data_IF_027117688683
#
_entry.id   IF_027117688683
#
_cell.length_a   1.000
_cell.length_b   1.000
_cell.length_c   1.000
_cell.angle_alpha   90.00
_cell.angle_beta   90.00
_cell.angle_gamma   90.00
#
_symmetry.space_group_name_H-M   'P 1'
#
loop_
_entity.id
_entity.type
_entity.pdbx_description
1 polymer ?
#
# COMPACT_ATOMS: atom_id res chain seq x y z
N UNK A 1 -29.37 -8.42 41.16
CA UNK A 1 -27.88 -7.56 40.96
C UNK A 1 -27.35 -8.49 40.05
N UNK A 2 -26.58 -8.46 39.06
CA UNK A 2 -25.55 -9.45 38.79
C UNK A 2 -24.19 -9.09 39.31
N UNK A 3 -23.29 -9.52 40.04
CA UNK A 3 -22.16 -9.57 40.54
C UNK A 3 -21.26 -8.84 39.44
N UNK A 4 -20.87 -7.48 39.51
CA UNK A 4 -19.69 -6.54 38.65
C UNK A 4 -18.66 -7.24 38.64
N UNK A 5 -18.16 -7.80 39.66
CA UNK A 5 -16.97 -8.53 39.42
C UNK A 5 -17.03 -9.75 38.86
N UNK A 6 -18.19 -10.67 38.38
CA UNK A 6 -17.67 -11.44 37.42
C UNK A 6 -17.47 -11.28 35.86
N UNK A 7 -18.06 -10.10 35.58
CA UNK A 7 -17.84 -9.46 34.07
C UNK A 7 -17.00 -8.54 34.38
N UNK A 8 -15.78 -8.47 34.88
CA UNK A 8 -14.59 -7.82 34.98
C UNK A 8 -13.69 -9.13 34.53
N UNK A 9 -13.51 -9.96 35.37
CA UNK A 9 -13.17 -11.38 35.60
C UNK A 9 -12.83 -12.25 33.49
N UNK A 10 -14.37 -12.64 33.53
CA UNK A 10 -14.44 -12.56 32.20
C UNK A 10 -13.73 -11.81 31.03
N UNK A 11 -13.95 -10.89 30.83
CA UNK A 11 -13.32 -9.31 30.23
C UNK A 11 -11.85 -9.44 29.76
N UNK A 12 -11.62 -9.72 31.34
CA UNK A 12 -10.04 -9.48 31.34
C UNK A 12 -9.72 -11.18 30.62
N UNK A 13 -10.35 -12.38 30.87
CA UNK A 13 -9.59 -13.96 30.13
C UNK A 13 -9.98 -13.73 28.74
N UNK A 14 -11.22 -13.08 28.63
CA UNK A 14 -11.11 -12.29 26.91
C UNK A 14 -10.35 -11.65 26.15
N UNK A 15 -9.66 -10.97 26.97
CA UNK A 15 -8.46 -9.96 26.62
C UNK A 15 -7.31 -10.93 26.36
N UNK A 16 -7.45 -11.37 27.37
CA UNK A 16 -6.23 -12.50 27.34
C UNK A 16 -6.25 -13.85 26.36
N UNK A 17 -7.30 -14.09 25.75
CA UNK A 17 -7.62 -15.27 24.61
C UNK A 17 -7.81 -14.67 23.42
N UNK A 18 -7.78 -13.40 23.10
CA UNK A 18 -7.52 -12.04 22.00
C UNK A 18 -6.29 -11.99 21.59
N UNK A 19 -5.19 -11.97 22.31
CA UNK A 19 -3.92 -12.17 21.96
C UNK A 19 -3.11 -13.54 22.03
N UNK A 20 -3.36 -14.58 21.84
CA UNK A 20 -2.47 -15.58 21.44
C UNK A 20 -1.13 -14.60 20.92
N UNK A 21 0.04 -15.24 21.71
CA UNK A 21 1.38 -14.33 21.30
C UNK A 21 1.68 -14.41 20.02
N UNK A 22 1.21 -15.44 18.95
CA UNK A 22 0.96 -16.19 17.89
C UNK A 22 0.04 -15.54 17.16
N UNK A 23 -0.99 -14.90 17.21
CA UNK A 23 -2.05 -14.25 16.30
C UNK A 23 -1.53 -12.83 16.43
N UNK A 24 -1.15 -12.30 17.82
CA UNK A 24 -0.75 -10.75 17.58
C UNK A 24 0.47 -10.50 16.73
N UNK A 25 1.48 -11.61 17.18
CA UNK A 25 2.93 -11.74 16.24
C UNK A 25 2.28 -11.67 14.39
N UNK A 26 1.90 -12.62 14.17
CA UNK A 26 0.97 -12.52 12.82
C UNK A 26 0.64 -11.66 11.96
N UNK A 27 -0.30 -10.29 12.95
CA UNK A 27 -1.00 -9.34 12.59
C UNK A 27 0.21 -8.52 12.61
N UNK A 28 0.90 -8.25 13.31
CA UNK A 28 2.62 -7.26 13.06
C UNK A 28 3.21 -7.54 12.29
N UNK A 29 3.57 -8.66 11.75
CA UNK A 29 4.48 -9.31 10.54
C UNK A 29 3.51 -8.92 9.23
N UNK A 30 2.44 -9.36 9.07
CA UNK A 30 1.52 -8.71 8.19
C UNK A 30 1.41 -7.52 7.79
N UNK A 31 1.18 -6.47 9.05
CA UNK A 31 1.28 -5.33 8.68
C UNK A 31 2.14 -4.32 8.21
N UNK A 32 3.62 -5.07 9.17
CA UNK A 32 4.94 -4.49 9.11
C UNK A 32 5.20 -4.93 7.17
N UNK A 33 5.22 -6.01 6.49
CA UNK A 33 5.09 -6.38 5.50
C UNK A 33 4.32 -5.38 4.73
N UNK A 34 2.45 -5.39 4.83
CA UNK A 34 2.20 -4.84 3.67
C UNK A 34 2.64 -2.87 4.23
N UNK A 35 3.28 -2.61 5.02
CA UNK A 35 3.68 -1.31 5.24
C UNK A 35 4.79 -1.30 4.62
N UNK A 36 6.50 -2.05 4.46
CA UNK A 36 7.01 -1.79 3.82
C UNK A 36 6.98 -2.41 2.41
N UNK A 37 6.31 -2.76 2.11
CA UNK A 37 5.73 -2.87 0.55
C UNK A 37 4.84 -1.46 0.10
N UNK A 38 4.30 -1.12 0.53
CA UNK A 38 3.69 0.00 -0.06
C UNK A 38 4.26 1.46 0.05
N UNK A 39 5.33 1.16 1.25
CA UNK A 39 6.57 2.38 1.34
C UNK A 39 7.53 2.59 -0.32
N UNK A 40 7.85 1.00 -0.63
CA UNK A 40 8.73 0.31 -1.58
C UNK A 40 8.12 1.48 -2.34
N UNK A 41 6.66 0.67 -3.11
CA UNK A 41 5.74 1.21 -4.08
C UNK A 41 5.58 2.62 -4.19
N UNK A 42 5.65 3.31 -3.13
CA UNK A 42 5.38 4.53 -2.54
C UNK A 42 6.58 5.52 -3.49
N UNK A 43 7.97 4.78 -3.26
CA UNK A 43 8.83 5.64 -3.47
C UNK A 43 9.47 5.14 -4.79
N UNK A 44 8.78 4.22 -5.36
CA UNK A 44 9.14 3.59 -6.99
C UNK A 44 8.15 4.66 -7.98
N UNK A 45 6.84 4.85 -7.13
CA UNK A 45 6.04 5.52 -7.79
C UNK A 45 6.41 7.29 -7.98
N UNK A 46 6.80 7.72 -6.82
CA UNK A 46 7.11 8.95 -6.75
C UNK A 46 8.53 9.39 -7.30
N UNK A 47 9.54 8.28 -7.50
CA UNK A 47 10.97 8.43 -7.93
C UNK A 47 10.62 7.93 -9.43
N UNK A 48 9.49 7.65 -10.24
CA UNK A 48 9.78 6.91 -11.17
C UNK A 48 10.53 6.19 -11.72
N UNK A 49 10.73 5.00 -10.44
CA UNK A 49 11.86 4.21 -10.92
C UNK A 49 11.16 2.87 -11.10
N UNK A 50 11.52 1.74 -11.66
CA UNK A 50 11.10 0.37 -12.09
C UNK A 50 11.15 -0.10 -11.37
N UNK A 51 10.36 -0.94 -10.86
CA UNK A 51 9.95 -2.20 -9.94
C UNK A 51 10.97 -3.11 -10.06
N UNK A 52 11.64 -3.43 -8.86
CA UNK A 52 12.60 -4.85 -8.99
C UNK A 52 11.92 -5.95 -8.54
N UNK A 53 12.03 -6.91 -9.75
CA UNK A 53 11.65 -8.18 -9.85
C UNK A 53 10.59 -8.60 -10.57
N UNK A 54 10.19 -7.34 -11.30
CA UNK A 54 8.77 -7.36 -11.73
C UNK A 54 9.78 -7.95 -13.77
N UNK A 55 8.92 -8.79 -14.28
CA UNK A 55 9.42 -9.07 -15.31
C UNK A 55 9.41 -8.33 -16.50
N UNK A 56 8.18 -7.04 -16.29
CA UNK A 56 7.77 -6.59 -17.48
C UNK A 56 7.42 -7.15 -18.89
N UNK A 57 6.80 -8.33 -18.18
CA UNK A 57 5.90 -9.57 -19.28
C UNK A 57 4.52 -9.23 -19.47
N UNK A 58 3.55 -9.15 -20.67
CA UNK A 58 2.60 -9.12 -21.02
C UNK A 58 1.62 -9.32 -20.04
N UNK A 59 1.25 -10.33 -19.25
CA UNK A 59 0.84 -10.60 -17.81
C UNK A 59 1.45 -9.90 -16.42
N UNK A 60 2.79 -10.21 -16.13
CA UNK A 60 3.35 -9.17 -15.12
C UNK A 60 4.15 -7.89 -15.42
N UNK A 61 3.54 -6.92 -15.18
CA UNK A 61 3.60 -5.57 -15.66
C UNK A 61 3.63 -4.46 -14.10
N UNK A 62 4.46 -4.20 -13.34
CA UNK A 62 4.30 -3.90 -12.25
C UNK A 62 4.96 -1.27 -12.76
N UNK A 63 4.74 -1.99 -14.08
CA UNK A 63 4.74 -0.49 -14.59
C UNK A 63 3.97 0.05 -14.88
N UNK A 64 3.49 -0.41 -15.59
CA UNK A 64 2.04 -0.24 -16.34
C UNK A 64 0.80 -0.53 -14.96
N UNK A 65 0.57 -1.06 -14.50
CA UNK A 65 -0.23 -1.09 -12.92
C UNK A 65 0.09 0.39 -12.40
N UNK A 66 1.29 0.53 -12.11
CA UNK A 66 1.57 1.50 -11.25
C UNK A 66 1.46 2.73 -11.66
N UNK A 67 1.59 3.13 -12.95
CA UNK A 67 1.24 4.38 -13.79
C UNK A 67 -0.15 4.38 -14.41
N UNK A 68 -0.76 3.62 -14.14
CA UNK A 68 -2.33 3.44 -14.12
C UNK A 68 -3.17 4.92 -13.37
N UNK A 69 -3.76 5.39 -13.96
CA UNK A 69 -4.57 6.15 -13.61
C UNK A 69 -5.49 5.70 -12.03
N UNK A 70 -5.76 4.07 -12.15
CA UNK A 70 -6.20 3.98 -11.09
C UNK A 70 -5.23 3.45 -9.60
N UNK A 71 -3.70 3.55 -9.92
CA UNK A 71 -3.25 3.93 -9.26
C UNK A 71 -3.11 5.19 -8.37
N UNK A 72 -3.83 6.20 -8.78
CA UNK A 72 -3.94 7.44 -8.16
C UNK A 72 -4.95 8.22 -7.50
N UNK A 73 -4.80 8.77 -6.42
CA UNK A 73 -5.97 9.28 -6.09
C UNK A 73 -6.01 10.62 -5.71
N UNK A 74 -6.58 11.90 -6.22
CA UNK A 74 -6.60 12.89 -6.19
C UNK A 74 -4.88 13.49 -6.69
N UNK A 75 -4.40 12.88 -7.87
CA UNK A 75 -3.12 12.51 -8.38
C UNK A 75 -2.41 12.04 -7.73
N UNK A 76 -2.27 11.55 -5.96
CA UNK A 76 -1.19 11.03 -5.23
C UNK A 76 -1.30 9.59 -5.21
N UNK A 77 0.00 8.59 -5.16
CA UNK A 77 -0.39 7.77 -5.44
C UNK A 77 -0.69 6.81 -4.51
N UNK A 78 -1.68 5.81 -4.47
CA UNK A 78 -2.27 4.82 -3.32
C UNK A 78 -1.19 4.36 -2.38
N UNK A 79 -0.46 4.08 -2.83
CA UNK A 79 0.56 3.38 -2.03
C UNK A 79 0.99 4.82 -0.94
N UNK A 80 0.52 5.93 -1.17
CA UNK A 80 1.13 6.59 0.04
C UNK A 80 -0.25 6.41 0.96
N UNK A 81 -1.54 6.59 0.96
CA UNK A 81 -2.34 6.44 1.81
C UNK A 81 -2.17 5.36 2.47
N UNK A 82 -1.75 4.34 1.92
CA UNK A 82 -1.60 3.05 2.42
C UNK A 82 -0.97 2.54 3.13
N UNK A 83 0.72 3.55 3.31
CA UNK A 83 1.47 3.77 4.30
C UNK A 83 1.23 4.45 5.07
N UNK A 84 0.02 5.32 5.13
CA UNK A 84 -0.53 6.03 6.62
C UNK A 84 -1.61 4.88 7.71
N UNK A 85 -2.12 4.35 6.76
CA UNK A 85 -2.78 2.98 7.27
C UNK A 85 -1.82 2.34 8.14
N UNK A 86 -1.42 1.60 7.29
CA UNK A 86 -0.41 0.54 7.73
C UNK A 86 0.54 1.14 8.86
N UNK A 87 0.95 2.10 9.17
CA UNK A 87 2.27 2.61 9.94
C UNK A 87 0.77 3.01 11.24
N UNK A 88 -0.13 3.79 10.82
CA UNK A 88 -0.94 3.64 12.58
C UNK A 88 -1.39 2.47 12.78
N UNK A 89 -1.75 1.43 12.11
CA UNK A 89 -2.36 0.34 12.05
C UNK A 89 -1.23 -0.60 13.85
N UNK A 90 -0.12 -0.43 12.60
CA UNK A 90 1.42 -1.44 13.48
C UNK A 90 1.68 -0.26 14.83
N UNK A 91 1.45 0.63 14.69
CA UNK A 91 1.76 1.78 15.83
C UNK A 91 0.87 1.04 16.62
N UNK A 92 -0.53 0.91 16.31
CA UNK A 92 -1.45 0.56 17.60
C UNK A 92 -1.74 -0.89 18.01
N UNK A 93 -1.36 -1.46 16.82
CA UNK A 93 -0.96 -2.64 17.47
C UNK A 93 0.11 -2.99 18.40
N UNK A 94 1.09 -2.05 18.73
CA UNK A 94 2.30 -1.99 19.49
C UNK A 94 1.45 -1.69 21.33
N UNK A 95 0.57 -1.26 21.29
CA UNK A 95 -0.01 -0.64 22.11
C UNK A 95 -1.26 -2.20 22.98
N UNK A 96 -1.38 -2.71 21.77
CA UNK A 96 -2.41 -3.96 21.89
C UNK A 96 -1.82 -5.45 22.75
N UNK A 97 -2.32 -5.91 23.60
CA UNK A 97 -2.15 -6.92 24.56
C UNK A 97 -1.55 -6.39 26.34
N UNK A 98 -1.29 -4.52 25.84
CA UNK A 98 -0.88 -3.88 27.17
C UNK A 98 -1.84 -3.51 28.02
N UNK A 99 -1.43 -3.39 29.46
CA UNK A 99 -2.72 -2.91 30.50
C UNK A 99 -3.21 -1.52 29.96
N UNK A 100 -4.37 -1.16 29.77
CA UNK A 100 -4.61 0.01 29.47
C UNK A 100 -6.20 0.35 29.85
N UNK A 101 -6.88 1.79 30.27
CA UNK A 101 -7.83 1.81 30.57
C UNK A 101 -9.31 0.71 29.46
N UNK A 102 -9.85 0.73 30.42
CA UNK A 102 -11.16 0.22 29.06
C UNK A 102 -11.67 0.93 28.11
N UNK A 103 -11.98 1.89 27.89
CA UNK A 103 -12.39 2.59 27.20
C UNK A 103 -11.43 3.03 26.16
N UNK A 104 -9.64 3.05 26.27
CA UNK A 104 -8.87 3.33 25.51
C UNK A 104 -9.00 1.66 24.37
N UNK A 105 -8.95 0.93 25.09
CA UNK A 105 -8.91 -0.75 24.60
C UNK A 105 -9.94 -1.29 23.84
N UNK A 106 -11.48 -0.39 24.05
CA UNK A 106 -12.28 -0.38 23.20
C UNK A 106 -12.47 0.13 21.86
N UNK A 107 -11.61 1.63 22.09
CA UNK A 107 -11.44 2.20 20.99
C UNK A 107 -10.37 1.91 19.63
N UNK A 108 -9.34 1.17 21.08
CA UNK A 108 -7.63 0.64 20.17
C UNK A 108 -8.75 -0.80 18.92
N UNK A 109 -9.34 -1.89 19.82
CA UNK A 109 -10.29 -2.50 19.25
C UNK A 109 -11.06 -2.54 17.78
N UNK A 110 -11.63 -0.82 18.33
CA UNK A 110 -12.71 -0.48 16.71
C UNK A 110 -11.79 0.13 15.93
N UNK A 111 -11.00 1.11 15.67
CA UNK A 111 -9.17 1.26 14.87
C UNK A 111 -8.95 0.31 14.12
N UNK A 112 -8.62 -0.42 14.74
CA UNK A 112 -7.96 -1.72 14.56
C UNK A 112 -9.05 -2.26 13.33
N UNK A 113 -9.83 -2.92 13.83
CA UNK A 113 -10.90 -3.85 13.33
C UNK A 113 -11.57 -2.88 12.00
N UNK A 114 -12.00 -1.86 11.79
CA UNK A 114 -12.24 -0.82 11.05
C UNK A 114 -11.19 -0.98 10.13
N UNK A 115 -9.91 -0.44 10.10
CA UNK A 115 -8.72 -0.61 9.21
C UNK A 115 -8.50 -1.46 8.48
N UNK A 116 -8.30 -2.41 9.64
CA UNK A 116 -8.04 -3.91 8.99
C UNK A 116 -9.26 -4.25 7.86
N UNK A 117 -10.29 -4.05 8.14
CA UNK A 117 -11.44 -4.22 7.41
C UNK A 117 -11.92 -3.32 5.82
N UNK A 118 -11.03 -2.06 6.11
CA UNK A 118 -11.28 -1.09 4.71
C UNK A 118 -9.80 -1.50 4.39
N UNK A 119 -8.49 -1.93 4.43
CA UNK A 119 -7.30 -2.46 3.95
C UNK A 119 -8.07 -3.76 2.82
N UNK A 120 -8.96 -4.77 3.93
CA UNK A 120 -9.37 -6.08 3.24
C UNK A 120 -10.35 -5.55 1.89
N UNK A 121 -10.67 -4.55 2.01
CA UNK A 121 -12.59 -4.21 1.07
C UNK A 121 -11.42 -3.82 0.13
N UNK A 122 -10.70 -2.59 -0.37
CA UNK A 122 -9.58 -2.17 -0.67
C UNK A 122 -8.83 -3.13 -1.07
N UNK A 123 -8.42 -4.26 -0.89
CA UNK A 123 -7.68 -5.36 -1.48
C UNK A 123 -8.84 -5.87 -2.32
N UNK A 124 -9.98 -5.85 -2.15
CA UNK A 124 -11.22 -6.57 -2.98
C UNK A 124 -11.00 -5.95 -4.38
N UNK A 125 -11.21 -4.64 -4.12
CA UNK A 125 -11.16 -3.17 -5.75
C UNK A 125 -10.46 -3.34 -6.27
N UNK A 126 -8.42 -3.41 -5.39
CA UNK A 126 -7.54 -3.02 -6.66
C UNK A 126 -6.97 -4.37 -7.20
N UNK A 127 -7.12 -5.83 -6.47
CA UNK A 127 -7.20 -6.79 -7.25
C UNK A 127 -8.25 -6.80 -8.33
N UNK A 128 -9.22 -6.45 -7.95
CA UNK A 128 -10.22 -6.42 -9.35
C UNK A 128 -10.16 -5.67 -10.19
N UNK A 129 -9.60 -4.93 -10.02
CA UNK A 129 -8.72 -3.62 -11.01
C UNK A 129 -8.06 -3.86 -12.38
N UNK A 130 -7.06 -5.13 -11.29
CA UNK A 130 -5.51 -5.62 -11.83
C UNK A 130 -5.90 -7.05 -13.21
N UNK A 131 -7.09 -7.53 -12.26
CA UNK A 131 -8.04 -8.85 -13.02
C UNK A 131 -8.99 -8.40 -13.92
N UNK A 132 -9.48 -7.28 -13.99
CA UNK A 132 -11.07 -7.23 -14.97
C UNK A 132 -10.72 -5.99 -15.57
N UNK A 133 -9.78 -4.76 -15.58
CA UNK A 133 -9.76 -3.29 -16.30
C UNK A 133 -8.25 -3.10 -16.80
N UNK A 134 -7.18 -3.43 -15.82
CA UNK A 134 -5.85 -3.43 -16.26
C UNK A 134 -5.42 -4.75 -16.85
N UNK A 135 -6.47 -5.81 -16.45
CA UNK A 135 -5.54 -7.29 -17.17
C UNK A 135 -3.78 -7.59 -17.15
N UNK A 136 -3.31 -6.42 -16.21
CA UNK A 136 -1.75 -7.06 -15.54
C UNK A 136 -1.38 -7.07 -14.10
N UNK A 137 -0.74 -7.86 -13.85
CA UNK A 137 -0.83 -8.29 -12.68
C UNK A 137 0.77 -7.53 -12.13
N UNK A 138 0.77 -6.34 -10.85
CA UNK A 138 1.67 -6.16 -10.16
C UNK A 138 1.91 -7.79 -8.96
N UNK A 139 2.95 -8.34 -8.46
CA UNK A 139 3.33 -9.26 -7.66
C UNK A 139 3.36 -8.58 -6.43
N UNK A 140 4.04 -6.91 -6.37
CA UNK A 140 3.99 -6.49 -5.38
C UNK A 140 2.71 -5.80 -4.87
N UNK A 141 1.46 -5.18 -5.64
CA UNK A 141 0.92 -4.50 -4.97
C UNK A 141 -0.46 -6.03 -4.88
N UNK A 142 -0.23 -7.10 -5.36
CA UNK A 142 -1.10 -8.56 -5.32
C UNK A 142 -0.22 -9.17 -3.24
N UNK A 143 0.82 -8.85 -3.31
CA UNK A 143 1.69 -8.93 -1.77
C UNK A 143 0.87 -8.36 -0.91
N UNK A 144 0.72 -6.83 -1.04
CA UNK A 144 0.21 -6.05 -0.04
C UNK A 144 -0.92 -6.51 -0.13
N UNK A 145 -2.07 -6.59 -0.70
CA UNK A 145 -3.24 -6.44 -0.83
C UNK A 145 -3.37 -7.92 -0.26
N UNK A 146 -2.55 -9.07 -0.54
CA UNK A 146 -2.79 -10.39 0.23
C UNK A 146 -2.73 -10.32 1.56
N UNK A 147 -1.71 -9.06 2.06
CA UNK A 147 -1.52 -9.01 3.72
C UNK A 147 -2.53 -8.39 4.50
N UNK A 148 -3.40 -7.39 3.20
CA UNK A 148 -4.76 -6.69 3.56
C UNK A 148 -6.11 -7.97 4.05
N UNK A 149 -5.91 -8.49 3.32
CA UNK A 149 -6.85 -9.53 3.07
C UNK A 149 -6.79 -10.53 4.29
N UNK A 150 -5.97 -11.03 4.83
CA UNK A 150 -5.31 -12.23 5.62
C UNK A 150 -5.60 -11.06 7.31
N UNK A 151 -4.96 -9.81 7.03
CA UNK A 151 -5.23 -9.07 8.32
C UNK A 151 -7.25 -8.80 8.80
N UNK A 152 -7.54 -8.50 7.18
CA UNK A 152 -9.28 -8.76 7.43
C UNK A 152 -9.55 -9.76 7.86
N UNK A 153 -9.84 -10.77 7.07
CA UNK A 153 -10.15 -11.90 7.33
C UNK A 153 -9.53 -12.76 9.48
N UNK A 154 -8.50 -12.38 9.91
CA UNK A 154 -7.72 -12.50 11.25
C UNK A 154 -8.80 -11.41 12.24
N UNK A 155 -9.40 -10.36 11.73
CA UNK A 155 -10.25 -9.11 12.49
C UNK A 155 -11.68 -10.04 12.33
N UNK A 156 -12.12 -10.56 11.09
CA UNK A 156 -13.64 -10.99 11.36
C UNK A 156 -13.26 -12.37 12.05
N UNK A 157 -12.64 -13.22 12.50
CA UNK A 157 -12.41 -14.38 13.09
C UNK A 157 -12.18 -14.13 14.35
N UNK A 158 -11.71 -12.80 14.51
CA UNK A 158 -11.90 -12.01 16.19
C UNK A 158 -13.05 -12.47 17.29
N UNK A 159 -13.03 -13.34 18.33
CA UNK A 159 -14.45 -13.69 19.19
C UNK A 159 -14.52 -12.24 20.05
N UNK A 160 -13.54 -11.60 20.06
CA UNK A 160 -13.91 -10.00 20.87
C UNK A 160 -14.33 -9.41 20.17
N UNK A 161 -15.82 -8.54 20.24
CA UNK A 161 -15.27 -7.24 19.43
C UNK A 161 -16.31 -6.55 20.68
N UNK A 162 -16.20 -5.22 20.75
CA UNK A 162 -17.01 -3.99 21.58
C UNK A 162 -17.91 -4.02 20.84
N UNK A 163 -18.25 -3.97 19.56
CA UNK A 163 -19.19 -3.50 18.44
C UNK A 163 -19.63 -5.23 17.50
N UNK A 164 -21.11 -4.69 17.11
CA UNK A 164 -21.56 -5.62 16.18
C UNK A 164 -20.19 -5.99 15.09
N UNK A 165 -20.85 -7.12 14.21
CA UNK A 165 -19.80 -7.31 12.82
C UNK A 165 -20.09 -6.79 12.02
N UNK A 166 -21.52 -6.41 11.45
CA UNK A 166 -21.97 -5.62 10.74
C UNK A 166 -21.86 -4.12 10.78
N UNK A 167 -21.77 -3.43 11.58
CA UNK A 167 -21.34 -1.92 11.48
C UNK A 167 -19.99 -1.71 11.07
N UNK A 168 -18.90 -2.39 11.31
CA UNK A 168 -17.64 -2.77 11.59
C UNK A 168 -17.24 -3.21 9.71
N UNK A 169 -17.77 -4.37 9.10
CA UNK A 169 -18.13 -4.06 7.88
C UNK A 169 -18.46 -2.94 6.66
N UNK A 170 -19.56 -2.65 7.48
CA UNK A 170 -20.29 -1.53 6.94
C UNK A 170 -19.19 -0.35 6.70
N UNK A 171 -18.37 -0.01 7.82
CA UNK A 171 -18.00 1.11 8.12
C UNK A 171 -16.07 1.06 7.38
N UNK A 172 -15.93 -0.14 7.23
CA UNK A 172 -14.35 -0.41 6.48
C UNK A 172 -14.68 -0.73 5.08
N UNK A 173 -16.25 -0.93 4.51
CA UNK A 173 -16.72 -0.60 2.76
C UNK A 173 -16.76 0.34 2.67
N UNK A 174 -17.75 1.26 3.85
CA UNK A 174 -17.76 2.60 3.06
C UNK A 174 -16.79 3.76 2.70
N UNK A 175 -15.28 3.06 3.83
CA UNK A 175 -14.27 4.04 3.75
C UNK A 175 -13.48 3.63 2.35
N UNK A 176 -13.23 2.34 1.83
CA UNK A 176 -12.94 1.36 0.60
C UNK A 176 -13.69 2.16 -0.56
N UNK A 177 -15.09 1.79 -0.65
CA UNK A 177 -16.00 2.47 -1.55
C UNK A 177 -15.83 3.98 -1.81
N UNK A 178 -15.13 4.94 -0.58
CA UNK A 178 -15.20 5.95 -0.87
C UNK A 178 -14.03 6.92 -1.53
N UNK A 179 -13.38 5.89 -1.47
CA UNK A 179 -12.06 5.49 -2.38
C UNK A 179 -12.12 5.21 -3.81
N UNK A 180 -13.17 4.22 -4.07
CA UNK A 180 -13.23 3.65 -5.33
C UNK A 180 -14.00 4.88 -5.83
N UNK A 181 -15.12 5.25 -5.08
CA UNK A 181 -16.21 6.43 -6.22
C UNK A 181 -15.18 7.63 -5.53
N UNK A 182 -14.18 8.30 -5.31
CA UNK A 182 -13.11 9.53 -5.96
C UNK A 182 -12.16 8.80 -6.76
N UNK A 183 -11.99 7.66 -7.09
CA UNK A 183 -11.13 7.48 -8.48
C UNK A 183 -11.94 7.19 -9.53
N UNK A 184 -13.00 6.60 -9.68
CA UNK A 184 -13.88 6.86 -10.45
C UNK A 184 -14.64 7.78 -10.71
N UNK A 185 -14.80 8.77 -10.45
CA UNK A 185 -15.34 10.07 -9.98
C UNK A 185 -14.07 11.26 -10.60
N UNK A 186 -12.87 11.11 -10.38
CA UNK A 186 -11.65 11.96 -10.66
C UNK A 186 -11.60 11.67 -11.96
N UNK A 187 -11.90 12.98 -13.13
CA UNK A 187 -11.65 12.67 -14.65
C UNK A 187 -10.17 12.20 -14.40
N UNK A 188 -9.70 11.10 -15.52
CA UNK A 188 -8.05 11.04 -16.24
C UNK A 188 -8.07 12.41 -16.82
N UNK A 189 -7.07 13.03 -16.04
CA UNK A 189 -6.02 14.50 -16.02
C UNK A 189 -5.93 14.27 -17.22
N UNK A 190 -6.29 15.48 -18.62
CA UNK A 190 -5.59 15.22 -19.92
C UNK A 190 -4.25 15.52 -19.69
N UNK A 191 -3.68 13.73 -19.65
CA UNK A 191 -2.48 14.25 -20.29
C UNK A 191 -1.93 14.65 -22.05
N UNK A 192 -0.85 15.61 -22.08
CA UNK A 192 -0.81 16.54 -22.88
C UNK A 192 0.25 15.31 -24.33
N UNK A 193 -0.44 14.92 -25.11
CA UNK A 193 0.31 14.42 -25.94
C UNK A 193 2.06 15.07 -26.12
N UNK A 194 3.02 14.33 -25.47
CA UNK A 194 4.08 14.57 -26.09
C UNK A 194 4.34 13.82 -27.39
N UNK A 195 4.17 14.49 -28.34
CA UNK A 195 4.30 13.89 -30.05
C UNK A 195 5.72 14.29 -29.26
N UNK A 196 7.07 12.91 -29.18
CA UNK A 196 8.18 13.02 -29.33
C UNK A 196 8.66 12.98 -30.72
N UNK A 197 9.19 13.84 -31.50
CA UNK A 197 9.79 14.36 -32.76
C UNK A 197 9.95 12.69 -33.31
N UNK A 198 10.05 12.29 -34.31
CA UNK A 198 10.84 10.83 -35.08
C UNK A 198 12.18 11.45 -34.53
N UNK A 199 12.35 13.12 -34.92
CA UNK A 199 13.99 13.44 -35.00
C UNK A 199 14.43 13.59 -34.00
N UNK A 200 13.96 13.55 -32.42
CA UNK A 200 14.65 12.97 -31.25
C UNK A 200 14.56 12.41 -31.23
N UNK A 201 13.78 11.43 -31.54
CA UNK A 201 14.28 9.90 -31.32
C UNK A 201 15.74 9.16 -31.79
N UNK A 202 15.95 9.58 -32.86
CA UNK A 202 17.21 9.14 -33.96
C UNK A 202 18.38 10.08 -32.83
N UNK A 203 18.46 11.25 -32.24
CA UNK A 203 19.62 12.07 -31.41
C UNK A 203 19.84 11.18 -30.20
N UNK A 204 19.24 10.42 -29.08
CA UNK A 204 19.23 9.96 -28.22
C UNK A 204 19.93 8.23 -28.49
N UNK A 205 19.84 7.98 -29.82
CA UNK A 205 20.65 6.54 -30.08
C UNK A 205 21.89 6.48 -30.51
N UNK A 206 22.51 7.90 -30.87
CA UNK A 206 23.83 8.49 -31.25
C UNK A 206 25.02 8.35 -30.45
N UNK A 207 24.40 8.96 -28.60
CA UNK A 207 25.41 9.11 -27.94
C UNK A 207 26.17 7.77 -27.79
N UNK A 208 26.89 7.10 -28.75
CA UNK A 208 27.84 5.56 -28.27
C UNK A 208 29.19 6.47 -28.36
N UNK A 209 29.76 7.23 -27.62
CA UNK A 209 30.70 7.10 -27.20
C UNK A 209 32.01 7.88 -28.21
N UNK A 210 31.69 9.04 -28.68
CA UNK A 210 32.83 9.84 -29.20
C UNK A 210 33.56 10.18 -28.29
N UNK A 211 35.02 9.30 -28.36
CA UNK A 211 36.38 9.93 -27.57
C UNK A 211 36.41 11.06 -27.97
N UNK A 212 36.09 12.22 -26.54
CA UNK A 212 36.93 13.21 -26.64
C UNK A 212 38.53 13.35 -26.08
N UNK A 213 38.95 13.54 -27.01
CA UNK A 213 40.31 13.53 -27.66
C UNK A 213 40.62 14.91 -27.52
N UNK A 214 41.59 15.73 -26.61
CA UNK A 214 42.09 16.87 -26.39
C UNK A 214 43.10 17.03 -27.74
N UNK A 215 43.18 16.92 -28.73
CA UNK A 215 43.89 17.34 -29.66
C UNK A 215 44.39 19.01 -29.86
N UNK A 216 45.76 19.26 -29.58
CA UNK A 216 46.08 20.70 -30.09
C UNK A 216 47.20 20.95 -29.46
N UNK A 217 48.55 20.07 -28.61
CA UNK A 217 49.48 20.73 -28.54
C UNK A 217 50.48 21.34 -29.62
N UNK A 218 50.11 22.79 -29.82
CA UNK A 218 51.17 23.20 -31.32
C UNK A 218 52.78 23.04 -30.40
N UNK A 219 53.24 22.66 -31.59
CA UNK A 219 54.66 22.58 -31.44
C UNK A 219 55.04 23.70 -31.76
N UNK A 220 55.51 24.72 -30.79
CA UNK A 220 55.98 25.71 -31.74
C UNK A 220 57.79 25.43 -32.00
N UNK A 221 57.78 25.74 -33.07
CA UNK A 221 59.35 25.93 -33.88
C UNK A 221 60.07 26.74 -34.39
N UNK A 222 60.51 27.48 -33.87
CA UNK A 222 61.17 28.95 -34.20
C UNK A 222 62.30 28.54 -35.58
N UNK A 223 61.82 29.61 -36.41
CA UNK A 223 62.67 29.70 -37.77
C UNK A 223 63.94 30.67 -37.78
N UNK A 224 64.84 30.60 -37.35
CA UNK A 224 66.59 30.71 -38.03
C UNK A 224 66.49 32.34 -36.92
#
# INVERSE_FOLDING_TARGET
MCPAGVSMSIRAALTAGLFSSGRLLSLRLLCLAALLISAYLAWSAIRLQPVIGCSGSELIDCEHVLNSHWSKVLGIPVSVPAVGLYATLLGLLAFAGRPAPPAFQRLLCLVLSVGFLTAGWAAVWFIGLQVLVLQHLCPWCLAAHTCGLLLSLLALTSTVRPFGRVPLTCAGLLLAGSLAAVQWLTPVPATFEVIVPEYARGAAGSESIEDFSPFGAEEFRPQD
#
